data_IF_415323052035
#
_entry.id   IF_415323052035
#
_cell.length_a   1.000
_cell.length_b   1.000
_cell.length_c   1.000
_cell.angle_alpha   90.00
_cell.angle_beta   90.00
_cell.angle_gamma   90.00
#
_symmetry.space_group_name_H-M   'P 1'
#
loop_
_entity.id
_entity.type
_entity.pdbx_description
1 polymer ?
#
# COMPACT_ATOMS: atom_id res chain seq x y z
N UNK A 1 -48.82 39.03 68.63
CA UNK A 1 -47.96 39.52 67.98
C UNK A 1 -47.00 38.48 67.89
N UNK A 2 -46.42 37.52 67.00
CA UNK A 2 -47.17 37.05 65.70
C UNK A 2 -47.05 38.33 64.52
N UNK A 3 -45.91 38.50 64.35
CA UNK A 3 -45.32 38.56 62.78
C UNK A 3 -43.53 38.31 63.12
N UNK A 4 -43.30 38.55 61.79
CA UNK A 4 -41.89 39.40 61.39
C UNK A 4 -40.22 38.07 61.50
N UNK A 5 -40.14 36.79 61.72
CA UNK A 5 -39.41 36.09 61.79
C UNK A 5 -39.47 35.15 60.80
N UNK A 6 -40.10 34.54 60.27
CA UNK A 6 -40.04 33.07 59.58
C UNK A 6 -40.49 33.25 57.28
N UNK A 7 -40.52 34.90 57.26
CA UNK A 7 -40.53 35.14 55.38
C UNK A 7 -39.02 35.21 54.86
N UNK A 8 -38.20 35.13 55.86
CA UNK A 8 -36.90 35.91 54.74
C UNK A 8 -36.16 34.51 54.75
N UNK A 9 -36.32 33.48 55.34
CA UNK A 9 -35.41 32.34 54.73
C UNK A 9 -36.07 31.49 53.87
N UNK A 10 -37.20 31.49 53.38
CA UNK A 10 -37.78 30.74 52.18
C UNK A 10 -37.37 31.41 50.83
N UNK A 11 -37.04 32.61 50.58
CA UNK A 11 -36.29 32.99 49.42
C UNK A 11 -34.94 32.73 49.23
N UNK A 12 -34.33 32.18 49.91
CA UNK A 12 -33.11 32.09 49.29
C UNK A 12 -32.52 30.63 49.42
N UNK A 13 -33.50 29.25 49.52
CA UNK A 13 -33.30 28.00 49.13
C UNK A 13 -33.89 27.38 47.79
N UNK A 14 -34.61 28.51 46.51
CA UNK A 14 -35.05 27.96 45.36
C UNK A 14 -34.75 28.14 44.70
N UNK A 15 -32.92 28.13 44.52
CA UNK A 15 -32.10 28.98 43.57
C UNK A 15 -31.21 27.89 43.09
N UNK A 16 -31.36 26.85 43.72
CA UNK A 16 -30.04 26.11 43.63
C UNK A 16 -30.12 24.85 43.21
N UNK A 17 -31.47 24.38 42.71
CA UNK A 17 -31.57 23.13 42.08
C UNK A 17 -32.34 22.41 40.71
N UNK A 18 -31.58 23.92 39.85
CA UNK A 18 -31.92 23.84 38.66
C UNK A 18 -30.38 24.33 37.72
N UNK A 19 -29.61 23.73 37.89
CA UNK A 19 -28.55 23.77 37.38
C UNK A 19 -28.01 21.88 37.14
N UNK A 20 -29.07 21.14 36.55
CA UNK A 20 -28.45 20.58 35.57
C UNK A 20 -28.62 20.49 34.21
N UNK A 21 -26.97 20.50 34.35
CA UNK A 21 -26.52 21.12 33.18
C UNK A 21 -26.68 20.26 31.93
N UNK A 22 -27.60 20.02 30.53
CA UNK A 22 -27.39 19.28 29.51
C UNK A 22 -25.63 18.78 29.46
N UNK A 23 -25.02 18.02 29.55
CA UNK A 23 -24.31 17.30 29.84
C UNK A 23 -23.99 16.93 28.05
N UNK A 24 -23.32 17.36 27.09
CA UNK A 24 -22.93 17.40 26.03
C UNK A 24 -23.34 15.88 25.16
N UNK A 25 -24.18 14.92 24.79
CA UNK A 25 -24.64 13.87 24.24
C UNK A 25 -23.05 13.18 24.06
N UNK A 26 -22.71 12.11 23.96
CA UNK A 26 -21.09 11.25 23.48
C UNK A 26 -21.77 10.52 22.59
N UNK A 27 -20.67 9.75 21.71
CA UNK A 27 -20.76 8.89 21.02
C UNK A 27 -21.30 7.55 22.07
N UNK A 28 -20.72 7.18 22.98
CA UNK A 28 -20.88 5.94 24.00
C UNK A 28 -22.69 6.24 24.10
N UNK A 29 -23.82 7.30 24.52
CA UNK A 29 -24.79 7.72 24.76
C UNK A 29 -25.33 6.97 23.40
N UNK A 30 -25.14 7.60 22.23
CA UNK A 30 -25.55 7.23 20.91
C UNK A 30 -25.35 5.73 21.04
N UNK A 31 -24.60 5.35 21.29
CA UNK A 31 -24.07 3.70 21.02
C UNK A 31 -25.37 3.04 21.95
N UNK A 32 -25.33 3.74 23.57
CA UNK A 32 -26.08 2.82 23.99
C UNK A 32 -27.45 3.01 23.82
N UNK A 33 -27.93 4.47 23.17
CA UNK A 33 -29.75 4.28 22.73
C UNK A 33 -29.58 3.54 21.79
N UNK A 34 -28.84 3.10 21.34
CA UNK A 34 -28.94 1.99 19.93
C UNK A 34 -29.21 3.29 18.81
N UNK A 35 -28.42 4.10 18.65
CA UNK A 35 -28.75 5.02 17.23
C UNK A 35 -27.16 5.28 16.63
N UNK A 36 -26.18 4.48 17.63
CA UNK A 36 -24.56 4.13 16.40
C UNK A 36 -24.20 2.45 16.80
N UNK A 37 -24.30 2.02 15.80
CA UNK A 37 -23.14 0.76 15.81
C UNK A 37 -22.48 0.77 14.89
N UNK A 38 -21.44 0.24 15.62
CA UNK A 38 -19.96 -0.13 14.97
C UNK A 38 -19.91 -1.57 14.45
N UNK A 39 -19.43 -2.07 13.78
CA UNK A 39 -19.48 -3.28 12.74
C UNK A 39 -18.22 -3.70 12.55
N UNK A 40 -17.54 -4.57 12.86
CA UNK A 40 -15.89 -4.86 12.27
C UNK A 40 -16.35 -6.78 11.66
N UNK A 41 -15.84 -7.01 10.59
CA UNK A 41 -16.31 -8.48 9.90
C UNK A 41 -15.02 -9.08 9.39
N UNK A 42 -14.73 -9.95 9.04
CA UNK A 42 -13.76 -10.41 8.07
C UNK A 42 -14.37 -11.46 7.02
N UNK A 43 -13.74 -11.00 5.73
CA UNK A 43 -14.54 -11.89 4.68
C UNK A 43 -13.00 -12.71 3.77
N UNK A 44 -13.41 -14.07 3.62
CA UNK A 44 -14.41 -14.97 4.06
C UNK A 44 -14.43 -15.24 5.69
N UNK A 45 -15.42 -15.30 6.44
CA UNK A 45 -15.01 -15.69 7.57
C UNK A 45 -14.46 -17.04 7.71
N UNK A 46 -14.29 -17.93 7.04
CA UNK A 46 -13.86 -19.55 7.08
C UNK A 46 -13.04 -20.06 6.00
N UNK A 47 -12.13 -21.06 6.37
CA UNK A 47 -11.30 -21.58 4.88
C UNK A 47 -10.06 -20.48 4.55
N UNK A 48 -10.15 -19.43 5.80
CA UNK A 48 -8.94 -19.18 5.42
C UNK A 48 -7.65 -19.73 5.25
N UNK A 49 -6.86 -19.33 4.09
CA UNK A 49 -5.45 -19.93 3.89
C UNK A 49 -4.44 -18.79 3.99
N UNK A 50 -3.27 -19.29 5.02
CA UNK A 50 -2.04 -18.37 5.38
C UNK A 50 -1.64 -17.77 3.97
N UNK A 51 -1.36 -16.58 3.88
CA UNK A 51 -0.83 -15.62 2.89
C UNK A 51 -2.10 -15.12 1.80
N UNK A 52 -3.41 -15.67 1.84
CA UNK A 52 -4.32 -15.76 1.34
C UNK A 52 -4.79 -14.05 1.48
N UNK A 53 -5.59 -13.38 0.41
CA UNK A 53 -6.25 -11.71 0.63
C UNK A 53 -7.63 -12.17 1.35
N UNK A 54 -7.52 -11.53 2.92
CA UNK A 54 -9.07 -10.88 3.15
C UNK A 54 -9.46 -10.32 3.32
N UNK A 55 -10.49 -9.63 3.58
CA UNK A 55 -10.81 -8.29 3.85
C UNK A 55 -11.33 -7.61 5.04
N UNK A 56 -11.08 -7.21 5.97
CA UNK A 56 -11.22 -6.30 7.03
C UNK A 56 -12.59 -5.11 6.75
N UNK A 57 -13.51 -5.67 7.11
CA UNK A 57 -14.93 -4.30 6.44
C UNK A 57 -14.90 -4.11 8.35
N UNK A 58 -14.81 -2.83 8.70
CA UNK A 58 -15.20 -1.73 9.27
C UNK A 58 -16.15 -0.91 8.76
N UNK A 59 -17.82 -1.04 9.59
CA UNK A 59 -18.83 -0.33 9.28
C UNK A 59 -19.24 0.54 10.49
N UNK A 60 -19.31 1.84 10.47
CA UNK A 60 -20.16 2.53 11.40
C UNK A 60 -21.58 2.97 10.55
N UNK A 61 -22.73 2.60 11.26
CA UNK A 61 -23.71 2.95 11.15
C UNK A 61 -24.58 4.12 11.68
N UNK A 62 -25.23 4.90 11.54
CA UNK A 62 -26.26 5.68 12.78
C UNK A 62 -27.77 6.13 12.13
N UNK A 63 -28.67 6.31 12.83
CA UNK A 63 -30.05 7.12 12.35
C UNK A 63 -30.07 8.18 11.99
N UNK A 64 -29.00 8.83 12.33
CA UNK A 64 -28.56 10.12 11.81
C UNK A 64 -28.08 10.52 10.40
N UNK A 65 -27.08 11.68 10.08
CA UNK A 65 -25.92 12.04 9.12
C UNK A 65 -24.53 11.93 10.33
N UNK A 66 -23.31 11.65 8.89
CA UNK A 66 -22.20 11.81 9.66
C UNK A 66 -22.00 13.87 9.11
N UNK A 67 -21.52 14.03 10.06
CA UNK A 67 -21.02 15.45 9.81
C UNK A 67 -19.48 15.52 9.25
N UNK A 68 -18.95 14.30 9.35
CA UNK A 68 -17.44 14.14 8.90
C UNK A 68 -17.05 12.63 8.51
N UNK A 69 -16.22 12.30 7.73
CA UNK A 69 -15.63 11.44 7.52
C UNK A 69 -15.06 10.79 8.40
N UNK A 70 -15.56 9.20 8.96
CA UNK A 70 -14.90 8.19 9.80
C UNK A 70 -12.76 7.97 9.51
N UNK A 71 -11.88 8.19 10.53
CA UNK A 71 -11.07 8.20 10.52
C UNK A 71 -10.68 6.84 11.37
N UNK A 72 -9.93 5.75 10.69
CA UNK A 72 -8.99 4.65 11.61
C UNK A 72 -7.81 4.73 12.26
N UNK A 73 -7.93 4.97 13.16
CA UNK A 73 -6.47 5.33 14.09
C UNK A 73 -5.70 4.10 14.03
N UNK A 74 -4.31 4.28 14.85
CA UNK A 74 -3.00 2.91 14.23
C UNK A 74 -3.82 2.00 14.95
N UNK A 75 -3.53 0.63 14.46
CA UNK A 75 -3.76 -0.54 14.72
C UNK A 75 -2.93 -1.40 13.98
N UNK A 76 -2.78 -3.04 15.00
CA UNK A 76 -1.16 -4.13 14.06
C UNK A 76 -2.29 -4.71 14.22
N UNK A 77 -1.90 -6.06 13.12
CA UNK A 77 -2.56 -7.28 13.55
C UNK A 77 -1.45 -8.24 13.89
N UNK A 78 -0.86 -8.81 14.48
CA UNK A 78 0.17 -9.21 14.93
C UNK A 78 0.48 -10.79 13.59
N UNK A 79 1.80 -10.73 12.99
CA UNK A 79 1.86 -11.72 12.16
C UNK A 79 1.11 -12.02 10.70
N UNK A 80 0.18 -10.63 10.60
CA UNK A 80 -0.07 -10.17 9.63
C UNK A 80 0.06 -8.94 9.00
N UNK A 81 0.11 -8.56 7.43
CA UNK A 81 0.13 -7.65 6.95
C UNK A 81 -1.20 -7.00 6.26
N UNK A 82 -1.50 -5.27 7.32
CA UNK A 82 -2.55 -5.08 6.61
C UNK A 82 -2.33 -4.32 6.02
N UNK A 83 -3.09 -3.75 4.65
CA UNK A 83 -3.07 -2.82 3.86
C UNK A 83 -4.61 -1.83 3.47
N UNK A 84 -4.54 -0.70 3.80
CA UNK A 84 -5.39 0.16 3.00
C UNK A 84 -5.02 0.32 1.44
N UNK A 85 -6.04 -0.43 0.35
CA UNK A 85 -6.41 0.25 -0.65
C UNK A 85 -6.85 1.13 -0.35
N UNK A 86 -7.93 1.66 -0.31
CA UNK A 86 -9.16 2.25 -0.56
C UNK A 86 -8.95 3.59 0.04
N UNK A 87 -9.20 5.08 -0.70
CA UNK A 87 -8.56 6.26 -0.01
C UNK A 87 -10.01 6.96 0.33
N UNK A 88 -10.96 6.17 0.46
CA UNK A 88 -12.20 6.44 1.28
C UNK A 88 -13.29 5.81 1.51
N UNK A 89 -14.01 5.73 2.43
CA UNK A 89 -15.11 4.88 2.99
C UNK A 89 -16.21 5.00 1.92
N UNK A 90 -17.13 3.92 1.60
CA UNK A 90 -18.22 3.72 1.07
C UNK A 90 -19.14 4.53 1.84
N UNK A 91 -20.33 5.37 1.56
CA UNK A 91 -21.29 5.50 1.90
C UNK A 91 -22.31 4.86 1.70
N UNK A 92 -23.58 4.37 2.58
CA UNK A 92 -24.83 3.95 1.94
C UNK A 92 -25.89 4.59 2.92
N UNK A 93 -27.40 4.34 2.45
CA UNK A 93 -28.04 4.64 3.62
C UNK A 93 -28.86 3.39 3.23
N UNK A 94 -29.34 2.36 4.16
CA UNK A 94 -30.36 1.54 4.22
C UNK A 94 -31.58 1.85 5.34
N UNK A 95 -32.66 0.90 5.14
CA UNK A 95 -33.83 0.81 6.01
C UNK A 95 -33.62 -0.54 7.03
N UNK A 96 -33.45 -0.72 7.95
CA UNK A 96 -33.69 -1.74 9.11
C UNK A 96 -34.56 -1.35 9.86
N UNK A 97 -36.20 -2.36 9.71
CA UNK A 97 -37.46 -1.77 10.23
C UNK A 97 -38.00 -0.35 9.94
N UNK A 98 -37.95 -0.30 11.01
CA UNK A 98 -38.75 1.48 11.30
C UNK A 98 -37.52 2.72 11.14
N UNK A 99 -36.40 2.48 11.20
CA UNK A 99 -35.15 2.88 11.26
C UNK A 99 -34.61 3.63 9.65
N UNK A 100 -34.05 4.57 9.10
CA UNK A 100 -33.25 4.66 8.44
C UNK A 100 -31.83 4.70 8.82
N UNK A 101 -30.83 4.01 8.15
CA UNK A 101 -29.41 4.06 9.04
C UNK A 101 -28.76 4.82 7.72
N UNK A 102 -27.70 5.53 8.14
CA UNK A 102 -26.78 6.18 7.19
C UNK A 102 -25.48 5.74 7.75
N UNK A 103 -24.58 5.13 6.86
CA UNK A 103 -23.78 4.05 6.72
C UNK A 103 -22.22 4.40 6.13
N UNK A 104 -20.83 4.57 7.00
CA UNK A 104 -19.62 4.47 6.48
C UNK A 104 -19.09 2.92 6.62
N UNK A 105 -18.48 2.76 5.22
CA UNK A 105 -17.73 1.62 5.19
C UNK A 105 -16.21 1.53 4.72
N UNK A 106 -15.14 1.51 5.49
CA UNK A 106 -13.96 1.42 5.38
C UNK A 106 -13.82 -0.28 4.72
N UNK A 107 -13.04 -0.58 4.21
CA UNK A 107 -12.56 -2.14 3.82
C UNK A 107 -11.36 -1.42 3.95
N UNK A 108 -10.20 -2.40 4.29
CA UNK A 108 -9.19 -2.95 4.62
C UNK A 108 -8.31 -4.69 3.97
N UNK A 109 -7.59 -4.74 3.34
CA UNK A 109 -6.99 -5.84 3.13
C UNK A 109 -5.78 -6.23 4.23
N UNK A 110 -6.01 -7.42 4.37
CA UNK A 110 -4.95 -8.53 5.76
C UNK A 110 -4.18 -9.42 4.92
N UNK A 111 -3.68 -9.95 5.31
CA UNK A 111 -2.53 -11.12 4.90
C UNK A 111 -2.14 -11.69 6.10
N UNK A 112 -2.57 -13.08 6.60
CA UNK A 112 -2.32 -13.90 7.54
C UNK A 112 -1.21 -14.57 7.35
N UNK A 113 0.39 -14.46 7.90
CA UNK A 113 1.49 -14.69 7.24
C UNK A 113 1.94 -16.05 7.70
N UNK A 114 1.08 -16.66 8.86
CA UNK A 114 1.47 -17.85 8.67
C UNK A 114 0.21 -18.65 9.25
N UNK A 115 -0.24 -20.04 9.72
CA UNK A 115 -1.40 -20.79 10.12
C UNK A 115 -1.30 -20.25 11.54
N UNK A 116 -2.87 -20.72 12.68
CA UNK A 116 -2.93 -20.28 13.50
C UNK A 116 -4.12 -18.96 13.78
N UNK A 117 -4.74 -19.06 15.28
CA UNK A 117 -5.18 -17.83 15.50
C UNK A 117 -4.66 -16.61 15.01
N UNK A 118 -5.84 -15.70 14.71
CA UNK A 118 -5.59 -13.91 14.75
C UNK A 118 -6.35 -13.64 15.22
N UNK A 119 -5.73 -12.06 15.59
CA UNK A 119 -6.68 -11.38 16.72
C UNK A 119 -6.78 -9.74 16.06
N UNK A 120 -7.50 -9.37 15.66
CA UNK A 120 -7.62 -7.73 15.37
C UNK A 120 -8.08 -7.14 16.45
N UNK A 121 -7.38 -6.39 17.50
CA UNK A 121 -7.66 -5.61 18.68
C UNK A 121 -8.78 -4.66 18.16
N UNK A 122 -9.45 -3.76 19.47
CA UNK A 122 -9.95 -2.94 19.39
C UNK A 122 -9.76 -1.61 18.17
N UNK A 123 -10.06 -1.49 17.43
CA UNK A 123 -9.74 -0.84 16.09
C UNK A 123 -10.20 0.86 16.71
N UNK A 124 -9.10 2.09 17.41
CA UNK A 124 -9.59 2.89 17.69
C UNK A 124 -10.34 3.93 16.24
N UNK A 125 -11.06 4.51 16.42
CA UNK A 125 -12.15 5.40 15.21
C UNK A 125 -12.51 6.58 15.68
N UNK A 126 -11.76 7.62 14.89
CA UNK A 126 -12.81 8.47 14.81
C UNK A 126 -13.66 9.30 14.06
N UNK A 127 -14.77 9.82 15.00
CA UNK A 127 -16.06 10.01 13.84
C UNK A 127 -17.04 10.87 14.53
N UNK A 128 -17.48 11.70 13.34
CA UNK A 128 -18.78 12.76 13.64
C UNK A 128 -19.97 12.53 13.62
N UNK A 129 -20.43 12.64 13.79
CA UNK A 129 -22.43 12.31 13.53
C UNK A 129 -22.97 13.43 14.09
N UNK A 130 -24.03 14.04 13.80
CA UNK A 130 -25.33 14.77 13.94
C UNK A 130 -26.07 14.14 14.80
N UNK A 131 -26.38 15.03 16.16
CA UNK A 131 -27.57 15.10 16.79
C UNK A 131 -28.61 15.36 16.48
N UNK A 132 -29.57 15.63 17.29
CA UNK A 132 -31.04 15.85 17.11
C UNK A 132 -31.34 17.56 16.63
N UNK A 133 -30.23 18.35 17.61
CA UNK A 133 -30.52 19.54 16.76
C UNK A 133 -30.07 19.81 15.20
N UNK A 134 -29.34 19.25 15.05
CA UNK A 134 -27.88 19.27 14.07
C UNK A 134 -26.56 19.62 14.45
N UNK A 135 -26.35 19.76 15.69
CA UNK A 135 -24.90 19.88 16.21
C UNK A 135 -24.23 18.79 15.93
N UNK A 136 -22.41 18.65 15.93
CA UNK A 136 -21.65 17.68 15.85
C UNK A 136 -21.71 17.53 16.82
N UNK A 137 -21.53 15.74 17.19
CA UNK A 137 -20.99 15.05 18.25
C UNK A 137 -19.57 14.02 17.85
N UNK A 138 -18.61 14.76 18.30
CA UNK A 138 -16.81 14.22 17.60
C UNK A 138 -16.29 13.77 18.70
N UNK A 139 -16.23 12.12 18.32
CA UNK A 139 -15.20 11.73 19.58
C UNK A 139 -14.41 10.79 19.04
N UNK A 140 -13.98 9.24 19.84
CA UNK A 140 -12.73 7.93 19.37
C UNK A 140 -13.57 7.20 20.45
N UNK A 141 -14.06 5.94 19.39
CA UNK A 141 -14.55 5.09 19.56
C UNK A 141 -14.24 4.05 18.69
N UNK A 142 -14.19 2.78 20.14
CA UNK A 142 -13.36 1.62 19.25
C UNK A 142 -14.32 0.48 18.51
N UNK A 143 -13.74 -0.18 17.60
CA UNK A 143 -14.08 -1.41 17.59
C UNK A 143 -14.43 -2.54 18.65
N UNK A 144 -15.01 -3.60 18.22
CA UNK A 144 -14.79 -4.82 19.31
C UNK A 144 -13.84 -5.53 18.49
N UNK A 145 -13.52 -6.61 19.52
CA UNK A 145 -12.01 -7.37 18.87
C UNK A 145 -12.02 -8.45 18.33
N UNK A 146 -11.64 -8.89 17.17
CA UNK A 146 -12.22 -9.82 15.73
C UNK A 146 -11.16 -10.65 16.05
N UNK A 147 -11.64 -12.23 16.25
CA UNK A 147 -10.96 -13.45 16.21
C UNK A 147 -11.11 -14.12 14.32
N UNK A 148 -9.77 -14.53 14.17
CA UNK A 148 -10.12 -15.08 13.37
C UNK A 148 -8.64 -16.74 12.91
N UNK A 149 -9.44 -18.05 12.29
CA UNK A 149 -8.12 -18.91 11.88
C UNK A 149 -7.83 -19.00 10.54
N UNK A 150 -6.70 -18.58 10.49
CA UNK A 150 -5.70 -19.26 9.38
C UNK A 150 -5.47 -20.22 9.28
N UNK A 151 -5.26 -21.14 8.28
CA UNK A 151 -4.55 -22.44 7.58
C UNK A 151 -3.60 -22.70 6.93
N UNK A 152 -3.01 -23.36 7.29
CA UNK A 152 -1.81 -24.10 6.13
C UNK A 152 -2.64 -24.91 5.38
N UNK A 153 -2.50 -25.67 4.04
CA UNK A 153 -3.17 -26.84 3.93
C UNK A 153 -2.18 -28.17 3.53
N UNK A 154 -2.22 -29.19 4.30
CA UNK A 154 -0.71 -29.96 4.40
C UNK A 154 -0.61 -30.09 3.33
N UNK A 155 -0.85 -30.41 1.83
CA UNK A 155 0.06 -30.20 0.83
C UNK A 155 1.08 -28.92 1.18
N UNK A 156 0.69 -27.84 1.61
CA UNK A 156 2.07 -26.87 1.41
C UNK A 156 2.30 -26.50 2.95
N UNK A 157 2.69 -27.64 3.75
CA UNK A 157 3.25 -27.55 5.01
C UNK A 157 5.02 -27.99 4.72
N UNK A 158 5.12 -29.04 3.44
CA UNK A 158 6.72 -28.92 3.43
C UNK A 158 7.16 -28.04 3.26
N UNK A 159 6.39 -26.67 2.39
CA UNK A 159 6.80 -25.71 1.39
C UNK A 159 6.90 -24.48 1.99
N UNK A 160 8.67 -23.55 1.82
CA UNK A 160 8.56 -22.97 2.17
C UNK A 160 8.21 -21.43 1.77
N UNK A 161 7.92 -21.79 0.41
CA UNK A 161 8.38 -20.57 0.04
C UNK A 161 6.62 -21.05 -1.46
N UNK A 162 5.88 -20.11 -1.14
CA UNK A 162 4.60 -20.37 -2.14
C UNK A 162 3.55 -18.79 -1.20
N UNK A 163 2.50 -18.90 -2.18
CA UNK A 163 1.66 -17.85 -2.37
C UNK A 163 0.08 -18.08 -2.34
N UNK A 164 -0.71 -17.62 -2.22
CA UNK A 164 -2.05 -17.80 -1.92
C UNK A 164 -3.39 -16.43 -2.88
N UNK A 165 -3.84 -16.99 -4.23
CA UNK A 165 -3.78 -16.04 -5.03
C UNK A 165 -4.94 -16.59 -5.73
N UNK A 166 -6.00 -16.09 -6.58
CA UNK A 166 -6.69 -16.29 -7.84
C UNK A 166 -5.88 -16.65 -8.78
N UNK A 167 -4.86 -15.95 -8.97
CA UNK A 167 -4.01 -15.93 -10.75
C UNK A 167 -2.49 -15.88 -10.12
N UNK A 168 -1.88 -16.71 -10.60
CA UNK A 168 -0.37 -16.59 -10.38
C UNK A 168 0.35 -17.33 -11.69
N UNK A 169 1.24 -16.18 -12.43
CA UNK A 169 2.03 -16.71 -13.50
C UNK A 169 3.07 -16.34 -13.49
N UNK A 170 4.10 -17.05 -14.31
CA UNK A 170 5.83 -16.86 -13.82
C UNK A 170 6.31 -16.69 -15.79
N UNK A 171 6.99 -16.04 -16.19
CA UNK A 171 7.53 -15.79 -17.30
C UNK A 171 8.92 -15.74 -16.90
N UNK A 172 9.68 -16.69 -18.57
CA UNK A 172 11.06 -16.02 -18.46
C UNK A 172 11.53 -15.99 -19.74
N UNK A 173 12.53 -14.72 -20.06
CA UNK A 173 12.65 -14.45 -21.13
C UNK A 173 14.20 -14.33 -21.25
N UNK A 174 14.95 -14.23 -21.98
CA UNK A 174 16.32 -14.27 -22.88
C UNK A 174 16.70 -13.01 -23.52
N UNK A 175 17.94 -12.47 -23.34
CA UNK A 175 18.12 -10.81 -23.97
C UNK A 175 18.41 -11.28 -25.54
N UNK A 176 19.17 -12.14 -25.98
CA UNK A 176 19.43 -12.85 -27.19
C UNK A 176 19.17 -14.73 -27.48
N UNK A 177 19.48 -14.90 -28.10
CA UNK A 177 19.36 -16.57 -28.63
C UNK A 177 20.88 -17.25 -27.72
N UNK A 178 20.32 -18.56 -27.38
CA UNK A 178 20.77 -19.77 -26.80
C UNK A 178 22.05 -20.31 -27.74
N UNK A 179 21.93 -20.08 -29.02
CA UNK A 179 22.46 -20.65 -30.06
C UNK A 179 23.91 -20.05 -30.21
N UNK A 180 24.89 -20.54 -30.05
CA UNK A 180 25.80 -20.15 -30.84
C UNK A 180 26.87 -19.34 -30.14
N UNK A 181 26.43 -19.26 -28.78
CA UNK A 181 27.17 -18.27 -27.44
C UNK A 181 28.77 -18.78 -27.86
N UNK A 182 29.58 -17.86 -27.33
CA UNK A 182 30.96 -17.83 -27.23
C UNK A 182 31.64 -17.74 -25.70
N UNK A 183 32.88 -18.03 -25.38
CA UNK A 183 33.70 -17.64 -23.94
C UNK A 183 33.40 -15.35 -24.21
N UNK A 184 33.14 -15.04 -23.03
CA UNK A 184 33.37 -13.76 -23.18
C UNK A 184 31.94 -13.41 -23.17
N UNK A 185 30.68 -13.84 -23.52
CA UNK A 185 29.40 -13.63 -23.79
C UNK A 185 28.38 -12.82 -22.84
N UNK A 186 28.04 -11.97 -22.72
CA UNK A 186 27.10 -11.82 -21.49
C UNK A 186 25.28 -12.18 -22.03
N UNK A 187 24.75 -13.15 -21.07
CA UNK A 187 23.19 -13.58 -21.52
C UNK A 187 22.59 -13.53 -20.28
N UNK A 188 21.52 -12.50 -20.66
CA UNK A 188 20.74 -12.16 -19.63
C UNK A 188 19.30 -12.38 -19.42
N UNK A 189 19.02 -13.31 -18.59
CA UNK A 189 17.91 -13.46 -18.08
C UNK A 189 16.52 -13.07 -17.13
N UNK A 190 15.66 -12.64 -17.34
CA UNK A 190 14.30 -11.96 -16.41
C UNK A 190 13.60 -12.80 -16.52
N UNK A 191 13.27 -12.99 -15.35
CA UNK A 191 12.31 -13.90 -14.62
C UNK A 191 11.18 -13.05 -14.15
N UNK A 192 9.97 -13.06 -14.48
CA UNK A 192 8.89 -12.06 -14.11
C UNK A 192 7.66 -13.24 -13.32
N UNK A 193 7.44 -13.40 -12.09
CA UNK A 193 6.64 -13.49 -11.03
C UNK A 193 5.02 -12.36 -11.22
N UNK A 194 4.14 -12.95 -11.22
CA UNK A 194 3.48 -11.88 -11.20
C UNK A 194 1.77 -12.37 -10.44
N UNK A 195 1.30 -12.22 -10.23
CA UNK A 195 -0.32 -12.54 -9.53
C UNK A 195 -1.25 -11.84 -9.23
N UNK A 196 -2.58 -12.14 -9.10
CA UNK A 196 -3.79 -10.97 -8.66
C UNK A 196 -4.07 -10.64 -7.16
N UNK A 197 -4.23 -9.84 -6.53
CA UNK A 197 -4.65 -10.05 -5.10
C UNK A 197 -3.76 -10.55 -4.08
N UNK A 198 -2.63 -9.47 -4.78
CA UNK A 198 -1.23 -10.13 -3.61
C UNK A 198 -0.54 -8.77 -3.99
N UNK A 199 -0.18 -8.41 -3.05
CA UNK A 199 1.47 -7.06 -3.14
C UNK A 199 2.58 -7.66 -3.65
N UNK A 200 3.17 -7.16 -4.28
CA UNK A 200 4.46 -7.66 -5.10
C UNK A 200 5.63 -8.31 -4.23
N UNK A 201 5.69 -7.13 -2.90
CA UNK A 201 6.57 -8.01 -1.53
C UNK A 201 6.17 -9.18 -1.24
N UNK A 202 5.12 -9.76 -1.30
CA UNK A 202 4.84 -11.29 -0.74
C UNK A 202 5.20 -12.21 -2.52
N UNK A 203 5.42 -11.57 -3.46
CA UNK A 203 5.53 -12.19 -4.41
C UNK A 203 6.99 -13.39 -4.58
N UNK A 204 6.99 -14.65 -4.51
CA UNK A 204 8.38 -15.35 -4.18
C UNK A 204 9.56 -14.78 -5.06
N UNK A 205 10.83 -14.79 -4.91
CA UNK A 205 11.93 -14.62 -5.37
C UNK A 205 12.57 -15.67 -6.19
N UNK A 206 12.74 -15.34 -7.74
CA UNK A 206 13.57 -16.31 -8.57
C UNK A 206 15.05 -16.19 -8.12
N UNK A 207 15.99 -17.56 -7.70
CA UNK A 207 17.09 -17.66 -7.89
C UNK A 207 18.18 -17.69 -8.98
N UNK A 208 19.56 -17.70 -8.75
CA UNK A 208 20.58 -17.93 -10.16
C UNK A 208 21.29 -18.85 -9.08
N UNK A 209 21.64 -20.34 -9.39
CA UNK A 209 22.81 -20.96 -8.80
C UNK A 209 24.39 -20.58 -9.43
N UNK A 210 24.74 -20.53 -8.81
CA UNK A 210 26.85 -20.65 -8.93
C UNK A 210 26.95 -21.95 -9.95
N UNK A 211 27.30 -21.65 -11.32
CA UNK A 211 27.60 -22.13 -12.26
C UNK A 211 29.24 -22.50 -12.58
N UNK A 212 29.73 -23.62 -11.90
CA UNK A 212 31.27 -23.15 -12.53
C UNK A 212 31.27 -22.86 -13.78
N UNK A 213 32.43 -22.04 -14.36
CA UNK A 213 32.60 -21.57 -15.63
C UNK A 213 31.70 -20.63 -16.93
N UNK A 214 31.23 -20.07 -15.20
CA UNK A 214 29.64 -19.24 -15.75
C UNK A 214 29.87 -17.88 -14.41
N UNK A 215 30.18 -17.15 -14.44
CA UNK A 215 30.13 -15.66 -13.80
C UNK A 215 28.08 -15.01 -13.85
N UNK A 216 27.98 -15.26 -12.58
CA UNK A 216 26.41 -15.02 -12.18
C UNK A 216 26.50 -13.53 -11.21
N UNK A 217 25.71 -12.70 -11.72
CA UNK A 217 25.62 -11.45 -11.29
C UNK A 217 23.84 -11.33 -11.23
N UNK A 218 23.73 -11.40 -10.34
CA UNK A 218 22.16 -10.77 -9.97
C UNK A 218 21.54 -9.58 -9.71
N UNK A 219 21.13 -8.96 -10.69
CA UNK A 219 20.38 -7.30 -10.61
C UNK A 219 19.18 -6.93 -9.42
N UNK A 220 19.27 -6.04 -9.45
CA UNK A 220 18.07 -5.74 -8.37
C UNK A 220 16.51 -5.94 -8.84
N UNK A 221 16.12 -6.71 -7.79
CA UNK A 221 14.22 -6.94 -8.13
C UNK A 221 13.63 -5.43 -8.43
N UNK A 222 12.86 -5.85 -9.23
CA UNK A 222 12.23 -4.67 -9.47
C UNK A 222 10.45 -5.33 -8.71
N UNK A 223 10.02 -4.87 -8.43
CA UNK A 223 8.41 -4.67 -7.70
C UNK A 223 7.68 -3.62 -8.35
N UNK A 224 6.49 -3.92 -8.58
CA UNK A 224 5.29 -3.15 -9.14
C UNK A 224 3.90 -3.49 -8.85
N UNK A 225 3.60 -2.50 -7.94
CA UNK A 225 1.77 -3.23 -7.67
C UNK A 225 0.50 -2.30 -8.83
N UNK A 226 -0.09 -3.05 -9.25
CA UNK A 226 -0.76 -2.10 -10.14
C UNK A 226 -2.52 -2.30 -10.27
N UNK A 227 -3.06 -0.71 -10.78
CA UNK A 227 -4.60 -1.23 -9.71
C UNK A 227 -5.39 -0.72 -11.10
N UNK A 228 -6.25 -1.38 -11.48
CA UNK A 228 -6.82 -1.13 -12.79
C UNK A 228 -8.83 -1.58 -12.87
N UNK A 229 -9.61 -0.72 -12.43
CA UNK A 229 -10.96 -0.46 -12.24
C UNK A 229 -11.24 -1.44 -10.81
N UNK A 230 -10.39 -1.71 -9.71
CA UNK A 230 -10.23 -2.20 -8.91
C UNK A 230 -9.77 -3.68 -8.42
N UNK A 231 -9.32 -4.53 -10.06
CA UNK A 231 -8.41 -5.23 -10.02
C UNK A 231 -7.15 -4.94 -10.00
N UNK A 232 -6.99 -5.24 -8.69
CA UNK A 232 -5.43 -5.48 -8.24
C UNK A 232 -4.30 -6.65 -8.82
N UNK A 233 -3.20 -6.13 -9.22
CA UNK A 233 -1.97 -6.92 -10.08
C UNK A 233 -0.93 -7.07 -9.17
N UNK A 234 -0.14 -7.62 -8.56
CA UNK A 234 1.65 -7.71 -8.05
C UNK A 234 2.60 -8.04 -9.64
N UNK A 235 3.67 -7.63 -9.56
CA UNK A 235 4.66 -7.82 -10.44
C UNK A 235 5.78 -7.63 -9.80
N UNK A 236 6.62 -9.27 -9.99
CA UNK A 236 8.24 -9.22 -9.09
C UNK A 236 9.07 -9.30 -10.54
N UNK A 237 10.12 -9.07 -10.88
CA UNK A 237 10.91 -9.04 -12.01
C UNK A 237 12.28 -9.58 -11.27
N UNK A 238 12.71 -10.22 -12.01
CA UNK A 238 14.29 -10.59 -11.66
C UNK A 238 15.16 -10.53 -12.68
N UNK A 239 16.29 -10.22 -12.59
CA UNK A 239 17.38 -10.43 -13.84
C UNK A 239 18.59 -10.76 -13.37
N UNK A 240 19.06 -11.65 -14.36
CA UNK A 240 20.31 -12.53 -13.61
C UNK A 240 21.25 -12.25 -15.23
N UNK A 241 22.23 -11.49 -15.32
CA UNK A 241 23.54 -11.95 -16.15
C UNK A 241 24.58 -12.62 -15.55
N UNK A 242 24.88 -13.88 -16.87
CA UNK A 242 25.66 -15.26 -16.56
C UNK A 242 26.58 -14.59 -17.96
N UNK A 243 28.01 -14.47 -17.29
CA UNK A 243 29.08 -13.92 -18.46
C UNK A 243 29.62 -15.63 -18.64
N UNK A 244 29.58 -15.98 -19.88
CA UNK A 244 30.07 -17.47 -19.86
C UNK A 244 31.83 -17.24 -20.27
N UNK A 245 32.29 -17.78 -18.98
CA UNK A 245 33.73 -17.91 -18.94
C UNK A 245 34.46 -18.73 -19.71
N UNK A 246 34.39 -19.89 -19.56
CA UNK A 246 34.65 -21.11 -20.23
C UNK A 246 33.60 -22.13 -21.26
N UNK A 247 33.97 -22.39 -22.31
CA UNK A 247 33.47 -23.02 -23.18
C UNK A 247 33.16 -24.46 -22.86
N UNK A 248 32.09 -25.00 -22.87
CA UNK A 248 31.27 -25.99 -22.01
C UNK A 248 30.11 -26.39 -22.36
N UNK A 249 29.22 -27.51 -22.09
CA UNK A 249 27.90 -27.60 -21.89
C UNK A 249 27.61 -27.40 -20.39
N UNK A 250 26.78 -26.21 -20.54
CA UNK A 250 26.14 -26.12 -19.07
C UNK A 250 24.82 -25.98 -18.81
N UNK A 251 23.73 -25.80 -17.76
CA UNK A 251 22.91 -25.54 -17.84
C UNK A 251 21.88 -24.61 -16.40
N UNK A 252 21.02 -24.09 -16.67
CA UNK A 252 20.35 -23.51 -15.75
C UNK A 252 19.29 -23.89 -14.82
N UNK A 253 19.64 -24.53 -13.85
CA UNK A 253 18.71 -25.37 -12.86
C UNK A 253 17.28 -25.02 -13.36
N UNK A 254 16.23 -26.57 -13.13
CA UNK A 254 14.62 -26.30 -12.95
C UNK A 254 14.21 -24.79 -11.89
N UNK A 255 13.40 -24.22 -12.38
CA UNK A 255 12.77 -23.87 -11.16
C UNK A 255 11.37 -24.12 -10.78
N UNK A 256 10.82 -24.55 -9.78
CA UNK A 256 9.42 -24.48 -9.47
C UNK A 256 8.71 -23.31 -8.12
N UNK A 257 8.33 -23.13 -9.11
CA UNK A 257 6.96 -21.88 -8.10
C UNK A 257 5.68 -22.25 -7.78
N UNK A 258 5.13 -22.60 -6.54
CA UNK A 258 4.60 -23.09 -6.00
C UNK A 258 3.25 -21.90 -5.14
N UNK A 259 1.93 -22.29 -5.68
CA UNK A 259 0.78 -21.26 -5.25
C UNK A 259 -0.13 -22.09 -4.30
N UNK A 260 -1.00 -21.76 -3.99
CA UNK A 260 -2.34 -21.94 -3.47
C UNK A 260 -3.35 -21.40 -4.55
N UNK A 261 -4.55 -22.07 -5.50
CA UNK A 261 -4.95 -21.34 -5.83
C UNK A 261 -6.48 -20.92 -5.24
N UNK A 262 -6.91 -20.25 -4.61
CA UNK A 262 -7.89 -19.72 -3.61
C UNK A 262 -9.27 -20.01 -4.15
N UNK A 263 -9.46 -20.12 -5.50
CA UNK A 263 -10.60 -20.47 -6.71
C UNK A 263 -10.65 -21.82 -6.40
N UNK A 264 -10.12 -22.55 -6.90
CA UNK A 264 -10.07 -24.13 -6.86
C UNK A 264 -9.85 -24.61 -5.55
N UNK A 265 -8.97 -23.81 -4.64
CA UNK A 265 -9.05 -24.48 -3.18
C UNK A 265 -7.64 -25.56 -3.28
N UNK A 266 -6.65 -25.02 -4.11
CA UNK A 266 -5.70 -26.82 -4.20
C UNK A 266 -4.61 -25.90 -4.70
N UNK A 267 -3.08 -26.97 -4.33
CA UNK A 267 -2.08 -26.57 -4.37
C UNK A 267 -1.92 -26.44 -5.86
N UNK A 268 -1.23 -25.50 -6.53
CA UNK A 268 -0.60 -25.67 -8.20
C UNK A 268 0.79 -25.33 -8.00
N UNK A 269 1.41 -25.24 -9.78
CA UNK A 269 2.93 -25.23 -9.24
C UNK A 269 3.22 -24.44 -10.86
N UNK A 270 3.78 -23.67 -10.98
CA UNK A 270 4.25 -23.52 -12.29
C UNK A 270 6.27 -23.45 -12.41
N UNK A 271 6.68 -24.47 -13.80
CA UNK A 271 7.90 -24.98 -13.78
C UNK A 271 8.88 -24.26 -14.00
N UNK A 272 9.66 -23.36 -14.20
CA UNK A 272 10.72 -22.89 -15.29
C UNK A 272 11.34 -24.26 -15.53
N UNK A 273 11.36 -24.98 -17.02
CA UNK A 273 12.26 -25.76 -17.15
C UNK A 273 13.60 -25.75 -17.37
N UNK A 274 14.60 -26.76 -17.32
CA UNK A 274 15.74 -26.61 -17.18
C UNK A 274 16.49 -25.79 -18.50
N UNK A 275 17.13 -25.17 -18.48
CA UNK A 275 17.63 -24.67 -19.68
C UNK A 275 19.29 -25.38 -20.31
N UNK A 276 19.50 -25.76 -21.30
CA UNK A 276 21.06 -25.64 -21.48
C UNK A 276 21.44 -25.05 -22.48
N UNK A 277 22.91 -24.80 -21.96
CA UNK A 277 23.81 -23.78 -22.23
C UNK A 277 24.91 -23.84 -22.94
N UNK A 278 25.08 -24.05 -24.26
CA UNK A 278 26.28 -24.44 -24.83
C UNK A 278 26.99 -23.74 -25.57
N UNK A 279 28.35 -23.40 -24.94
CA UNK A 279 29.05 -22.60 -25.35
C UNK A 279 30.50 -23.16 -25.98
N UNK A 280 30.78 -22.35 -27.43
CA UNK A 280 31.40 -22.95 -28.42
C UNK A 280 32.91 -21.78 -28.64
N UNK A 281 33.79 -22.17 -28.42
CA UNK A 281 35.12 -21.10 -28.88
C UNK A 281 35.85 -21.78 -28.34
N UNK A 282 37.25 -20.73 -28.83
CA UNK A 282 39.03 -21.14 -27.87
C UNK A 282 38.42 -20.25 -26.64
N UNK A 283 38.38 -20.73 -25.65
CA UNK A 283 38.40 -20.05 -24.27
C UNK A 283 39.24 -18.75 -24.00
N UNK A 284 38.95 -17.58 -23.36
CA UNK A 284 39.58 -16.63 -23.36
C UNK A 284 40.82 -16.34 -22.50
N UNK A 285 41.65 -17.32 -23.27
CA UNK A 285 43.41 -17.60 -22.19
C UNK A 285 44.11 -15.78 -22.29
N UNK A 286 43.20 -15.21 -21.82
CA UNK A 286 44.26 -13.63 -22.04
C UNK A 286 44.81 -13.16 -20.80
N UNK A 287 45.46 -13.36 -20.63
CA UNK A 287 46.26 -12.27 -19.34
C UNK A 287 45.68 -10.88 -19.49
N UNK A 288 45.51 -10.52 -17.95
CA UNK A 288 44.89 -9.12 -18.48
C UNK A 288 45.77 -8.10 -18.01
N UNK A 289 47.01 -7.88 -19.00
CA UNK A 289 47.66 -6.35 -19.44
C UNK A 289 46.14 -5.50 -19.09
N UNK A 290 46.85 -4.75 -17.77
CA UNK A 290 46.24 -3.23 -18.18
C UNK A 290 46.51 -2.53 -19.20
N UNK A 291 45.47 -2.61 -19.69
CA UNK A 291 44.90 -2.01 -20.50
C UNK A 291 44.53 -0.16 -20.66
N UNK A 292 45.19 0.82 -20.67
CA UNK A 292 44.57 2.22 -20.13
C UNK A 292 43.21 2.35 -20.57
N UNK A 293 42.40 2.98 -19.53
CA UNK A 293 40.31 2.52 -19.72
C UNK A 293 40.39 3.05 -21.00
N UNK A 294 39.67 2.61 -21.43
CA UNK A 294 39.09 2.63 -23.29
C UNK A 294 37.88 3.79 -22.39
N UNK A 295 37.91 4.81 -23.11
CA UNK A 295 37.24 6.12 -22.80
C UNK A 295 35.46 5.69 -23.02
N UNK A 296 34.83 5.25 -22.03
CA UNK A 296 32.82 5.09 -22.21
C UNK A 296 32.83 6.19 -23.25
N UNK A 297 32.17 5.72 -24.13
CA UNK A 297 31.59 6.66 -25.15
C UNK A 297 30.08 7.35 -24.46
N UNK A 298 30.47 8.54 -24.15
CA UNK A 298 29.26 9.21 -23.45
C UNK A 298 28.20 9.61 -24.51
N UNK A 299 27.31 8.47 -23.80
CA UNK A 299 25.62 9.04 -24.65
C UNK A 299 25.92 10.22 -24.47
N UNK A 300 25.50 11.84 -25.37
CA UNK A 300 25.94 13.38 -25.25
C UNK A 300 24.84 13.09 -23.58
N UNK A 301 25.20 13.89 -22.54
CA UNK A 301 24.24 13.83 -21.48
C UNK A 301 23.49 14.63 -21.38
N UNK A 302 22.13 14.50 -21.24
CA UNK A 302 20.75 15.51 -21.54
C UNK A 302 20.48 15.97 -20.24
N UNK A 303 21.33 16.04 -19.40
CA UNK A 303 21.54 17.00 -17.96
C UNK A 303 21.97 18.32 -18.18
N UNK A 304 22.56 18.69 -18.88
CA UNK A 304 22.89 20.30 -18.84
C UNK A 304 22.23 20.79 -19.38
N UNK A 305 21.03 20.67 -19.95
CA UNK A 305 20.25 21.68 -20.59
C UNK A 305 18.91 22.26 -20.13
N UNK A 306 18.45 21.90 -18.77
CA UNK A 306 17.71 21.60 -17.71
C UNK A 306 17.80 23.04 -16.87
N UNK A 307 19.11 22.98 -16.44
CA UNK A 307 19.63 24.10 -15.09
C UNK A 307 19.63 25.21 -16.38
N UNK A 308 20.29 25.38 -17.02
CA UNK A 308 20.37 26.58 -17.80
C UNK A 308 18.87 27.14 -18.21
N UNK A 309 18.12 26.61 -18.46
CA UNK A 309 16.68 26.69 -18.76
C UNK A 309 15.96 27.34 -17.74
N UNK A 310 15.83 26.96 -16.71
CA UNK A 310 15.90 27.34 -15.50
C UNK A 310 16.26 28.54 -14.65
N UNK A 311 17.65 28.63 -15.31
CA UNK A 311 18.79 29.81 -14.58
C UNK A 311 18.05 31.17 -15.07
N UNK A 312 17.55 31.17 -17.09
CA UNK A 312 17.15 32.01 -17.76
C UNK A 312 16.08 32.59 -17.27
N UNK A 313 14.91 31.75 -16.91
CA UNK A 313 13.39 31.72 -16.94
C UNK A 313 13.49 32.68 -15.55
N UNK A 314 14.38 32.81 -14.60
CA UNK A 314 14.39 33.17 -13.20
C UNK A 314 15.28 34.90 -13.78
N UNK A 315 15.98 34.74 -14.41
CA UNK A 315 16.80 36.18 -15.29
C UNK A 315 15.80 37.03 -15.52
N UNK A 316 15.19 35.91 -16.65
CA UNK A 316 14.10 37.46 -17.58
C UNK A 316 12.61 37.24 -16.60
N UNK A 317 12.53 36.66 -15.27
CA UNK A 317 11.42 37.25 -14.51
C UNK A 317 11.76 38.55 -13.91
N UNK A 318 13.23 38.00 -13.12
CA UNK A 318 13.85 38.94 -12.55
C UNK A 318 14.41 40.57 -13.43
N UNK A 319 14.47 40.35 -14.40
CA UNK A 319 14.40 41.80 -15.47
C UNK A 319 13.03 42.08 -15.89
N UNK A 320 12.37 41.65 -15.89
CA UNK A 320 10.98 42.01 -16.21
C UNK A 320 10.29 42.45 -15.05
N UNK A 321 10.71 42.54 -13.50
CA UNK A 321 10.26 42.88 -12.43
C UNK A 321 11.16 44.30 -12.10
N UNK A 322 11.95 44.15 -12.72
CA UNK A 322 12.78 45.82 -12.64
C UNK A 322 13.21 46.45 -13.43
N UNK A 323 12.07 45.99 -14.79
CA UNK A 323 11.71 47.02 -15.95
C UNK A 323 10.57 47.74 -15.29
N UNK A 324 9.51 46.83 -15.02
CA UNK A 324 8.55 47.06 -13.99
C UNK A 324 8.48 48.26 -13.04
N UNK A 325 9.64 48.21 -11.95
CA UNK A 325 9.98 48.77 -10.74
C UNK A 325 10.74 50.05 -11.33
N UNK A 326 10.93 50.35 -12.40
CA UNK A 326 11.81 51.31 -13.40
C UNK A 326 10.72 52.00 -13.83
N UNK A 327 9.71 51.50 -14.50
CA UNK A 327 8.98 51.83 -15.18
C UNK A 327 8.40 53.01 -13.96
N UNK A 328 7.51 52.14 -13.08
CA UNK A 328 6.76 52.59 -12.20
C UNK A 328 7.13 53.96 -11.14
N UNK A 329 8.93 53.84 -10.97
CA UNK A 329 9.80 54.94 -10.38
C UNK A 329 9.58 56.21 -11.49
N UNK A 330 9.96 55.80 -13.03
CA UNK A 330 10.08 57.26 -13.72
C UNK A 330 8.76 57.62 -13.57
N UNK A 331 7.68 56.75 -13.82
CA UNK A 331 6.42 57.17 -13.68
C UNK A 331 6.22 58.51 -12.52
N UNK A 332 6.53 57.92 -11.26
CA UNK A 332 6.36 58.70 -10.41
C UNK A 332 7.19 60.14 -10.11
N UNK A 333 8.32 60.06 -10.72
CA UNK A 333 9.10 61.37 -10.93
C UNK A 333 8.60 62.14 -12.48
N UNK A 334 8.01 62.19 -12.99
CA UNK A 334 7.13 62.77 -14.36
C UNK A 334 6.27 63.09 -13.52
N UNK A 335 5.39 62.29 -12.57
CA UNK A 335 3.86 62.94 -12.15
C UNK A 335 4.95 63.78 -10.47
N UNK A 336 6.00 64.76 -10.25
CA UNK A 336 6.16 65.20 -9.03
C UNK A 336 7.06 66.83 -9.46
N UNK A 337 6.70 67.12 -10.43
CA UNK A 337 6.88 68.48 -10.88
C UNK A 337 5.77 68.86 -11.92
N UNK A 338 4.80 69.56 -11.66
CA UNK A 338 3.73 70.50 -11.94
C UNK A 338 4.27 71.70 -10.84
N UNK A 339 5.03 72.83 -11.75
CA UNK A 339 5.23 74.55 -11.68
C UNK A 339 5.54 75.07 -12.94
#
# INVERSE_FOLDING_TARGET
>A
MKTDRLVLCLLGCLSLLLNGGLAARTLEDLQNDGRLRIDIAINPQEDIVARQQVTLQIEVATDRWFSGGMRIGHFEVKDAIVLQREKFAVNSTTVEGDKTWTRQLWTLVVYPQRGGLFEVPPIPLKISVADDSGASIVGEISTPALGFLARIPQSLESRREWVATDRFEVAENFNKSLDGLQPGDALVRTITVSADNLPAMMLPQASADSIPGIAVYPGSAKLTDKVNRGAYRAERSEVFTYVLEQSGNYRLEQQTFYWWDVVSRSLQSIVLEAVPINVSGPAVGGEITAGKPHAEAQAPGSRSLIISSVVGLVLAILAFYMIRKLKRLCWRKASAHPD
#
